data_IF_873434242752
#
_entry.id   IF_873434242752
#
_cell.length_a   1.000
_cell.length_b   1.000
_cell.length_c   1.000
_cell.angle_alpha   90.00
_cell.angle_beta   90.00
_cell.angle_gamma   90.00
#
_symmetry.space_group_name_H-M   'P 1'
#
loop_
_entity.id
_entity.type
_entity.pdbx_description
1 polymer ?
#
# COMPACT_ATOMS: atom_id res chain seq x y z
N UNK A 1 33.96 5.33 -34.37
CA UNK A 1 34.09 5.02 -32.66
C UNK A 1 32.25 5.62 -32.35
N UNK A 2 31.35 6.70 -32.92
CA UNK A 2 30.07 6.78 -32.92
C UNK A 2 29.39 5.81 -32.63
N UNK A 3 28.79 4.42 -33.41
CA UNK A 3 27.88 3.97 -33.19
C UNK A 3 27.77 2.64 -32.26
N UNK A 4 29.34 2.90 -31.66
CA UNK A 4 29.40 2.10 -30.60
C UNK A 4 29.19 2.36 -28.91
N UNK A 5 28.73 4.18 -29.32
CA UNK A 5 28.71 4.70 -28.24
C UNK A 5 27.02 4.79 -27.89
N UNK A 6 26.20 5.14 -29.27
CA UNK A 6 24.89 4.91 -29.50
C UNK A 6 24.39 3.48 -29.01
N UNK A 7 24.97 2.61 -29.04
CA UNK A 7 24.59 1.34 -28.85
C UNK A 7 24.62 1.19 -27.11
N UNK A 8 25.73 1.76 -26.38
CA UNK A 8 25.80 1.49 -24.82
C UNK A 8 24.89 2.45 -24.28
N UNK A 9 24.37 3.60 -25.03
CA UNK A 9 23.44 4.68 -24.41
C UNK A 9 21.81 4.01 -24.08
N UNK A 10 22.13 3.26 -25.23
CA UNK A 10 20.42 2.73 -25.78
C UNK A 10 20.09 1.67 -25.39
N UNK A 11 21.50 0.77 -24.71
CA UNK A 11 21.28 -0.41 -23.63
C UNK A 11 21.18 0.24 -22.14
N UNK A 12 21.53 1.36 -21.63
CA UNK A 12 21.59 1.86 -20.31
C UNK A 12 20.26 2.31 -20.53
N UNK A 13 19.50 3.09 -21.54
CA UNK A 13 18.02 3.62 -21.38
C UNK A 13 17.19 2.72 -21.45
N UNK A 14 17.43 1.49 -22.33
CA UNK A 14 16.59 0.05 -22.52
C UNK A 14 16.38 -0.37 -20.85
N UNK A 15 17.84 -0.33 -20.17
CA UNK A 15 17.70 -1.13 -18.68
C UNK A 15 17.21 -0.56 -17.53
N UNK A 16 17.04 1.15 -17.53
CA UNK A 16 16.35 1.80 -16.63
C UNK A 16 14.88 1.92 -17.05
N UNK A 17 14.58 1.61 -18.33
CA UNK A 17 13.08 1.68 -18.90
C UNK A 17 12.66 0.11 -18.19
N UNK A 18 13.39 -0.71 -18.61
CA UNK A 18 12.82 -2.22 -17.99
C UNK A 18 12.31 -2.42 -16.27
N UNK A 19 13.42 -1.57 -15.56
CA UNK A 19 13.71 -1.62 -13.99
C UNK A 19 12.86 -0.04 -13.13
N UNK A 20 12.11 0.43 -14.26
CA UNK A 20 10.90 1.00 -13.95
C UNK A 20 9.93 0.20 -14.07
N UNK A 21 9.53 0.10 -15.01
CA UNK A 21 8.91 -0.98 -15.27
C UNK A 21 8.37 -2.40 -14.51
N UNK A 22 9.41 -2.91 -13.87
CA UNK A 22 9.64 -4.15 -12.58
C UNK A 22 9.39 -3.23 -11.38
N UNK A 23 9.59 -1.99 -11.04
CA UNK A 23 9.17 -2.01 -9.90
C UNK A 23 8.00 -0.85 -9.39
N UNK A 24 7.39 -1.16 -10.09
CA UNK A 24 5.73 -0.55 -10.47
C UNK A 24 4.74 -1.66 -9.24
N UNK A 25 5.80 -2.61 -8.36
CA UNK A 25 5.25 -3.76 -8.14
C UNK A 25 4.79 -3.16 -6.46
N UNK A 26 4.94 -1.74 -6.06
CA UNK A 26 4.89 -1.48 -4.58
C UNK A 26 3.06 -1.37 -4.58
N UNK A 27 2.89 -2.79 -3.93
CA UNK A 27 1.74 -3.08 -3.76
C UNK A 27 1.22 -2.33 -2.34
N UNK A 28 1.07 -1.10 -2.53
CA UNK A 28 -0.16 -0.59 -1.55
C UNK A 28 -1.37 -1.52 -1.71
N UNK A 29 -1.06 -2.00 -0.24
CA UNK A 29 -2.45 -2.99 0.03
C UNK A 29 -2.97 -1.82 0.75
N UNK A 30 -4.04 -1.41 0.03
CA UNK A 30 -4.99 -0.56 0.72
C UNK A 30 -5.77 -1.52 0.86
N UNK A 31 -5.59 -2.32 2.39
CA UNK A 31 -6.49 -3.08 3.12
C UNK A 31 -8.04 -2.51 3.59
N UNK A 32 -8.60 -1.82 2.62
CA UNK A 32 -9.76 -1.53 2.96
C UNK A 32 -10.29 -3.27 4.09
N UNK A 33 -9.87 -3.05 4.93
CA UNK A 33 -10.51 -3.90 5.53
C UNK A 33 -11.97 -3.75 6.38
N UNK A 34 -12.73 -3.97 5.60
CA UNK A 34 -13.89 -4.40 5.93
C UNK A 34 -14.36 -4.96 7.42
N UNK A 35 -14.26 -3.70 8.78
CA UNK A 35 -14.36 -4.50 9.90
C UNK A 35 -16.01 -4.68 10.08
N UNK A 36 -16.43 -5.60 10.88
CA UNK A 36 -17.67 -6.15 11.30
C UNK A 36 -18.28 -5.60 12.52
N UNK A 37 -17.24 -4.79 13.41
CA UNK A 37 -17.95 -4.56 14.68
C UNK A 37 -18.08 -3.00 14.75
N UNK A 38 -17.55 -2.40 14.52
CA UNK A 38 -17.70 -0.91 13.77
C UNK A 38 -18.72 -0.14 13.09
N UNK A 39 -20.12 -1.11 12.45
CA UNK A 39 -21.36 -0.56 12.12
C UNK A 39 -22.01 -0.08 13.73
N UNK A 40 -22.61 1.45 13.16
CA UNK A 40 -23.14 2.02 14.04
C UNK A 40 -22.49 2.36 15.35
N UNK A 41 -21.17 2.20 15.44
CA UNK A 41 -20.71 2.59 16.33
C UNK A 41 -19.99 3.80 16.22
N UNK A 42 -19.81 5.10 17.59
CA UNK A 42 -19.72 6.48 17.12
C UNK A 42 -18.09 6.72 16.89
N UNK A 43 -17.24 5.70 17.18
CA UNK A 43 -15.82 6.15 16.39
C UNK A 43 -15.72 5.39 15.15
N UNK A 44 -17.27 4.69 14.07
CA UNK A 44 -17.02 4.14 12.79
C UNK A 44 -15.77 4.89 12.30
N UNK A 45 -16.14 6.12 11.77
CA UNK A 45 -15.53 7.41 10.49
C UNK A 45 -14.28 7.51 10.89
N UNK A 46 -13.69 7.72 12.38
CA UNK A 46 -12.41 7.79 12.66
C UNK A 46 -11.38 6.55 12.26
N UNK A 47 -12.52 5.21 12.85
CA UNK A 47 -11.52 4.17 12.46
C UNK A 47 -11.37 4.12 11.00
N UNK A 48 -12.31 4.47 10.49
CA UNK A 48 -12.10 3.70 9.00
C UNK A 48 -11.09 4.98 7.93
N UNK A 49 -11.14 5.95 8.87
CA UNK A 49 -10.22 7.47 8.45
C UNK A 49 -8.36 6.54 9.22
N UNK A 50 -8.17 6.26 9.91
CA UNK A 50 -6.87 5.96 10.28
C UNK A 50 -6.70 4.40 9.61
N UNK A 51 -7.70 3.49 9.29
CA UNK A 51 -6.75 2.57 8.20
C UNK A 51 -6.41 2.43 7.33
N UNK A 52 -7.62 3.18 6.50
CA UNK A 52 -7.51 4.14 4.94
C UNK A 52 -5.92 4.77 4.63
N UNK A 53 -5.75 5.44 6.23
CA UNK A 53 -4.56 5.73 6.21
C UNK A 53 -3.09 5.29 6.61
N UNK A 54 -3.28 3.74 6.90
CA UNK A 54 -2.40 3.06 7.78
C UNK A 54 -1.86 3.04 8.97
N UNK A 55 -2.65 4.04 9.81
CA UNK A 55 -2.38 4.40 11.10
C UNK A 55 -2.57 2.91 12.05
N UNK A 56 -3.80 2.46 11.83
CA UNK A 56 -3.96 1.53 12.21
C UNK A 56 -4.28 -0.19 11.66
N UNK A 57 -4.46 -0.90 12.56
CA UNK A 57 -4.88 -2.20 11.55
C UNK A 57 -5.70 -2.76 12.44
N UNK A 58 -6.73 -3.56 11.70
CA UNK A 58 -7.84 -4.27 12.61
C UNK A 58 -7.28 -6.06 12.79
N UNK A 59 -8.07 -7.07 13.38
CA UNK A 59 -7.54 -8.14 14.01
C UNK A 59 -7.55 -9.40 12.61
N UNK A 60 -7.04 -10.40 12.47
CA UNK A 60 -6.90 -11.62 11.53
C UNK A 60 -8.34 -12.02 11.68
N UNK A 61 -9.59 -11.67 12.14
CA UNK A 61 -10.83 -12.00 12.39
C UNK A 61 -11.95 -10.74 11.64
N UNK A 62 -11.24 -9.77 11.07
CA UNK A 62 -11.89 -8.76 10.65
C UNK A 62 -12.64 -8.46 11.74
N UNK A 63 -12.37 -7.92 12.83
CA UNK A 63 -12.33 -6.90 13.70
C UNK A 63 -11.45 -5.76 14.26
N UNK A 64 -11.95 -4.67 14.88
CA UNK A 64 -11.43 -3.93 15.62
C UNK A 64 -11.81 -3.56 17.26
N UNK A 65 -12.48 -4.35 17.76
CA UNK A 65 -12.83 -4.51 19.19
C UNK A 65 -12.72 -3.12 19.48
N UNK A 66 -13.51 -1.93 19.52
CA UNK A 66 -13.48 -0.56 19.30
C UNK A 66 -13.72 -0.69 21.08
N UNK A 67 -14.41 -1.50 21.63
CA UNK A 67 -14.80 -1.43 23.50
C UNK A 67 -14.16 -2.02 24.15
N UNK A 68 -12.70 -2.46 23.32
CA UNK A 68 -11.34 -3.38 24.24
C UNK A 68 -10.66 -2.41 25.21
N UNK A 69 -10.51 -2.46 26.03
CA UNK A 69 -9.81 -2.14 27.27
C UNK A 69 -8.23 -2.36 26.36
N UNK A 70 -7.74 -0.82 26.21
CA UNK A 70 -5.93 -1.26 26.28
C UNK A 70 -5.00 -0.69 27.66
N UNK A 71 -4.10 -1.61 27.74
CA UNK A 71 -3.31 -1.48 29.02
C UNK A 71 -2.37 -0.54 28.39
#
# INVERSE_FOLDING_TARGET
MLGRLLGRVAFIVMFFVVQVLSFSGLSYAESQTSLNDINRHWAEEEIKEWIGNGLISGYADRTFQPDKVIT
#
